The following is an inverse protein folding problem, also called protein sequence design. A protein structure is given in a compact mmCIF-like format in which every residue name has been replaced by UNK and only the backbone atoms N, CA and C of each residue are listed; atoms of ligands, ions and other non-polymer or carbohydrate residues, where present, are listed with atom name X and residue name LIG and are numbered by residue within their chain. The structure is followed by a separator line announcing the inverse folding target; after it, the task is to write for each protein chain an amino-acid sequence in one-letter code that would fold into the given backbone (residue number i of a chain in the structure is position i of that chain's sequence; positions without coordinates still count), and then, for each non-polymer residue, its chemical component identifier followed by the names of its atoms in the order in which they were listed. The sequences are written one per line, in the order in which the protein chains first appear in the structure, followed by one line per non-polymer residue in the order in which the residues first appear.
data_IF_515958938073
#
_entry.id   IF_515958938073
#
_cell.length_a   1.000
_cell.length_b   1.000
_cell.length_c   1.000
_cell.angle_alpha   90.00
_cell.angle_beta   90.00
_cell.angle_gamma   90.00
#
_symmetry.space_group_name_H-M   'P 1'
#
loop_
_entity.id
_entity.type
_entity.pdbx_description
1 polymer ?
#
# COMPACT_ATOMS: atom_id res chain seq x y z
N UNK A 1 19.81 -3.30 5.34
CA UNK A 1 18.96 -4.13 4.68
C UNK A 1 18.49 -4.70 5.99
N UNK A 2 17.26 -4.60 6.71
CA UNK A 2 16.46 -5.61 7.14
C UNK A 2 15.44 -5.84 6.75
N UNK A 3 14.19 -7.06 6.34
CA UNK A 3 12.82 -6.85 6.20
C UNK A 3 11.87 -7.28 6.94
N UNK A 4 10.88 -6.16 6.93
CA UNK A 4 10.19 -5.90 8.31
C UNK A 4 8.41 -6.51 7.71
N UNK A 5 8.01 -7.87 7.92
CA UNK A 5 7.05 -8.20 7.69
C UNK A 5 5.66 -7.46 8.65
N UNK A 6 4.79 -7.10 7.76
CA UNK A 6 3.71 -5.90 8.33
C UNK A 6 2.26 -6.98 7.80
N UNK A 7 1.35 -7.58 8.69
CA UNK A 7 0.11 -7.92 8.66
C UNK A 7 -1.06 -7.47 9.48
N UNK A 8 -2.17 -6.83 8.18
CA UNK A 8 -3.00 -5.74 8.96
C UNK A 8 -4.59 -7.09 9.23
N UNK A 9 -4.82 -6.87 10.47
CA UNK A 9 -5.64 -8.08 10.99
C UNK A 9 -7.01 -7.59 10.03
N UNK A 10 -7.49 -6.51 10.20
CA UNK A 10 -8.56 -5.76 9.91
C UNK A 10 -8.58 -5.30 8.31
N UNK A 11 -9.27 -5.49 7.37
CA UNK A 11 -9.43 -5.04 5.92
C UNK A 11 -9.69 -2.90 6.18
N UNK A 12 -9.29 -2.20 5.22
CA UNK A 12 -9.22 -1.00 4.73
C UNK A 12 -9.56 -0.69 3.94
N UNK A 13 -10.17 0.73 3.80
CA UNK A 13 -10.98 1.13 2.33
C UNK A 13 -9.62 1.46 1.40
N UNK A 14 -9.31 1.41 0.04
CA UNK A 14 -9.15 1.57 -0.59
C UNK A 14 -7.82 2.66 -0.74
N UNK A 15 -8.29 4.11 -0.33
CA UNK A 15 -7.79 5.14 -0.37
C UNK A 15 -6.67 5.17 1.03
N UNK A 16 -6.63 4.59 1.59
CA UNK A 16 -6.02 4.09 2.98
C UNK A 16 -4.89 3.29 2.87
N UNK A 17 -5.38 1.77 1.95
CA UNK A 17 -4.14 0.86 1.51
C UNK A 17 -3.50 1.59 0.58
N UNK A 18 -3.60 2.18 -0.20
CA UNK A 18 -2.74 3.13 -1.40
C UNK A 18 -1.26 3.92 -0.45
N UNK A 19 -2.57 4.78 0.45
CA UNK A 19 -1.67 5.51 1.10
C UNK A 19 -0.64 4.76 1.90
N UNK A 20 -0.76 3.96 2.41
CA UNK A 20 0.13 3.51 3.48
C UNK A 20 0.87 2.93 2.78
N UNK A 21 0.73 2.15 1.44
CA UNK A 21 1.67 1.74 0.50
C UNK A 21 2.78 2.52 0.09
N UNK A 22 1.99 3.49 0.03
CA UNK A 22 3.19 5.00 -0.58
C UNK A 22 4.32 5.56 0.13
N UNK A 23 3.22 5.52 2.15
CA UNK A 23 4.78 6.11 2.78
C UNK A 23 5.59 4.53 3.42
N UNK A 24 5.17 3.40 2.88
CA UNK A 24 6.06 2.59 3.19
C UNK A 24 7.25 2.58 1.93
N UNK A 25 7.03 2.95 1.14
CA UNK A 25 7.68 2.99 -0.51
C UNK A 25 8.99 4.37 0.44
N UNK A 26 8.38 5.71 0.38
CA UNK A 26 9.01 6.45 0.81
C UNK A 26 9.69 6.25 2.21
N UNK A 27 9.46 5.80 3.12
CA UNK A 27 10.22 5.01 4.04
C UNK A 27 11.42 3.90 3.45
N UNK A 28 11.30 3.05 2.23
CA UNK A 28 12.36 2.22 2.18
C UNK A 28 13.61 3.30 1.48
N UNK A 29 12.93 4.63 0.82
CA UNK A 29 13.93 5.67 0.49
C UNK A 29 14.95 5.92 1.05
N UNK A 30 14.58 6.21 2.45
CA UNK A 30 15.01 6.96 3.86
C UNK A 30 16.19 5.69 4.17
N UNK A 31 15.43 5.07 4.85
CA UNK A 31 16.13 4.12 5.85
C UNK A 31 16.66 2.69 5.23
N UNK A 32 16.43 2.79 3.64
CA UNK A 32 17.10 1.40 3.19
C UNK A 32 16.87 0.17 3.30
N UNK A 33 15.94 -0.61 3.93
CA UNK A 33 15.10 -1.48 4.67
C UNK A 33 14.07 -2.39 3.21
N UNK A 34 13.41 -2.92 3.45
CA UNK A 34 12.74 -3.47 2.76
C UNK A 34 11.33 -4.13 3.54
N UNK A 35 10.11 -3.93 3.26
CA UNK A 35 9.00 -3.92 3.66
C UNK A 35 7.94 -4.84 3.18
N UNK A 36 7.45 -5.89 3.27
CA UNK A 36 6.40 -6.88 2.74
C UNK A 36 5.07 -7.02 3.88
N UNK A 37 4.10 -5.98 3.17
CA UNK A 37 2.54 -6.01 3.72
C UNK A 37 1.70 -6.99 2.99
N UNK A 38 0.91 -7.45 3.71
CA UNK A 38 -0.26 -8.57 3.52
C UNK A 38 -1.55 -7.56 4.56
N UNK A 39 -2.75 -7.50 3.69
CA UNK A 39 -3.45 -6.72 4.14
C UNK A 39 -4.74 -7.07 2.89
N UNK A 40 -5.81 -6.47 3.87
CA UNK A 40 -7.45 -6.61 2.79
C UNK A 40 -8.01 -5.56 2.58
N UNK A 41 -8.86 -5.52 1.57
CA UNK A 41 -9.46 -4.74 1.36
C UNK A 41 -11.05 -4.32 1.69
N UNK A 42 -11.21 -3.41 1.97
CA UNK A 42 -13.11 -3.58 2.59
C UNK A 42 -14.26 -2.12 2.52
N UNK A 43 -14.63 -1.42 1.95
CA UNK A 43 -15.48 -2.27 0.56
C UNK A 43 -14.31 -3.18 -0.60
N UNK A 44 -14.47 -3.78 -1.34
CA UNK A 44 -13.83 -4.17 -2.56
C UNK A 44 -14.23 -2.65 -3.77
N UNK A 45 -12.78 -2.50 -4.11
CA UNK A 45 -13.53 -1.44 -4.87
C UNK A 45 -12.12 -1.60 -6.30
N UNK A 46 -12.21 -0.51 -7.12
CA UNK A 46 -11.21 -0.20 -8.16
C UNK A 46 -9.90 0.44 -7.96
N UNK A 47 -9.00 0.13 -8.05
CA UNK A 47 -7.91 0.54 -8.31
C UNK A 47 -7.38 0.87 -9.72
N UNK A 48 -7.09 2.50 -10.11
CA UNK A 48 -5.94 2.96 -10.93
C UNK A 48 -4.70 2.63 -11.05
N UNK A 49 -3.89 2.28 -11.95
CA UNK A 49 -2.40 2.52 -11.91
C UNK A 49 -2.19 4.21 -12.29
N UNK A 50 -1.01 4.76 -11.49
CA UNK A 50 -0.73 6.04 -11.37
C UNK A 50 -0.98 6.85 -13.06
N UNK A 51 -0.82 5.71 -14.26
CA UNK A 51 -0.68 6.59 -15.55
C UNK A 51 -2.50 6.01 -16.01
N UNK A 52 -3.44 5.55 -15.89
CA UNK A 52 -5.03 4.85 -15.82
C UNK A 52 -5.55 6.08 -15.69
N UNK A 53 -6.26 6.39 -16.49
CA UNK A 53 -7.40 7.34 -16.32
C UNK A 53 -8.59 7.02 -15.94
N UNK A 54 -8.97 7.97 -14.72
CA UNK A 54 -10.68 7.56 -13.84
C UNK A 54 -11.40 7.63 -14.54
N UNK A 55 -11.23 9.01 -15.45
CA UNK A 55 -12.68 9.57 -16.79
C UNK A 55 -12.64 8.40 -18.02
N UNK A 56 -14.17 8.33 -18.11
CA UNK A 56 -14.35 8.13 -19.23
C UNK A 56 -14.32 9.24 -20.31
#
# INVERSE_FOLDING_TARGET
MRCHLVIEPLPEPGWRNMAVDQALLDLVADDGDAYLRLYRWQPYCLSFGRHEPAER
#
